data_IF_495702670915
#
_entry.id   IF_495702670915
#
_cell.length_a   1.000
_cell.length_b   1.000
_cell.length_c   1.000
_cell.angle_alpha   90.00
_cell.angle_beta   90.00
_cell.angle_gamma   90.00
#
_symmetry.space_group_name_H-M   'P 1'
#
loop_
_entity.id
_entity.type
_entity.pdbx_description
1 polymer ?
#
# COMPACT_ATOMS: atom_id res chain seq x y z
N UNK A 1 -24.17 13.56 -8.72
CA UNK A 1 -23.01 14.15 -7.81
C UNK A 1 -22.85 13.20 -6.80
N UNK A 2 -23.70 12.81 -5.75
CA UNK A 2 -23.91 11.83 -4.41
C UNK A 2 -23.65 10.75 -4.27
N UNK A 3 -24.60 10.00 -5.97
CA UNK A 3 -23.92 8.33 -6.26
C UNK A 3 -22.33 8.32 -6.51
N UNK A 4 -21.42 9.41 -6.55
CA UNK A 4 -20.16 9.04 -6.83
C UNK A 4 -19.27 9.35 -5.67
N UNK A 5 -19.52 9.60 -4.40
CA UNK A 5 -19.01 10.58 -3.17
C UNK A 5 -19.05 9.01 -2.43
N UNK A 6 -20.04 8.21 -2.52
CA UNK A 6 -19.84 7.01 -1.82
C UNK A 6 -18.77 6.02 -2.18
N UNK A 7 -18.60 6.14 -4.08
CA UNK A 7 -17.16 5.12 -4.40
C UNK A 7 -16.00 5.88 -4.24
N UNK A 8 -15.95 6.98 -3.55
CA UNK A 8 -14.44 7.48 -2.79
C UNK A 8 -14.27 7.42 -1.67
N UNK A 9 -15.04 6.90 -0.62
CA UNK A 9 -15.21 6.64 1.16
C UNK A 9 -14.88 5.23 1.11
N UNK A 10 -15.70 4.87 0.39
CA UNK A 10 -15.49 3.11 0.25
C UNK A 10 -14.40 2.59 -0.31
N UNK A 11 -13.87 3.04 -1.25
CA UNK A 11 -12.22 2.59 -1.95
C UNK A 11 -11.18 2.20 -0.84
N UNK A 12 -10.97 3.12 0.04
CA UNK A 12 -10.15 3.61 1.04
C UNK A 12 -9.71 2.00 1.70
N UNK A 13 -10.77 1.70 2.43
CA UNK A 13 -10.81 0.54 2.82
C UNK A 13 -10.14 -0.67 2.26
N UNK A 14 -10.65 -1.63 0.93
CA UNK A 14 -10.34 -2.80 -0.14
C UNK A 14 -8.65 -1.94 -0.29
N UNK A 15 -8.58 -0.72 -0.49
CA UNK A 15 -7.33 -0.45 -1.02
C UNK A 15 -6.09 -0.56 -0.25
N UNK A 16 -6.48 -0.46 1.34
CA UNK A 16 -5.38 -0.90 2.24
C UNK A 16 -5.46 -1.88 2.35
N UNK A 17 -6.35 -2.84 1.98
CA UNK A 17 -6.02 -4.17 2.23
C UNK A 17 -5.13 -5.11 0.94
N UNK A 18 -5.19 -4.58 -0.09
CA UNK A 18 -4.79 -4.60 -1.64
C UNK A 18 -3.09 -4.08 -1.43
N UNK A 19 -3.01 -2.78 -0.92
CA UNK A 19 -1.68 -2.12 -0.36
C UNK A 19 -0.81 -3.10 0.57
N UNK A 20 -1.39 -3.58 1.59
CA UNK A 20 -0.45 -5.02 2.96
C UNK A 20 -0.71 -6.17 2.46
N UNK A 21 -1.52 -6.16 0.97
CA UNK A 21 -1.52 -7.61 0.96
C UNK A 21 -0.75 -7.92 -0.19
N UNK A 22 -0.14 -7.07 -0.88
CA UNK A 22 0.75 -7.31 -1.87
C UNK A 22 2.55 -7.08 -1.01
N UNK A 23 2.60 -6.45 -0.10
CA UNK A 23 3.65 -7.09 0.84
C UNK A 23 3.40 -8.39 1.55
N UNK A 24 2.32 -8.69 1.71
CA UNK A 24 2.26 -9.75 2.70
C UNK A 24 2.59 -11.12 1.58
N UNK A 25 1.63 -11.09 0.53
CA UNK A 25 1.90 -12.08 -0.63
C UNK A 25 3.49 -12.30 -0.84
N UNK A 26 4.39 -10.99 -1.01
CA UNK A 26 6.04 -11.25 -1.39
C UNK A 26 6.60 -11.64 -0.26
N UNK A 27 6.19 -10.96 1.20
CA UNK A 27 7.03 -11.43 1.81
C UNK A 27 6.69 -13.39 2.08
N UNK A 28 5.33 -14.12 1.64
CA UNK A 28 5.17 -15.47 1.92
C UNK A 28 5.36 -15.81 0.61
N UNK A 29 5.66 -15.50 -0.32
CA UNK A 29 6.75 -16.27 -1.45
C UNK A 29 8.26 -16.81 -1.17
N UNK A 30 8.90 -15.48 -0.76
CA UNK A 30 9.89 -15.65 0.29
C UNK A 30 9.97 -16.58 0.97
N UNK A 31 9.48 -17.05 2.15
CA UNK A 31 9.25 -17.56 3.72
C UNK A 31 9.82 -16.30 4.24
N UNK A 32 9.53 -15.06 4.04
CA UNK A 32 9.89 -14.07 5.02
C UNK A 32 8.65 -14.00 6.38
N UNK A 33 8.43 -15.20 6.64
CA UNK A 33 7.16 -15.14 7.72
C UNK A 33 6.35 -14.28 7.90
N UNK A 34 5.43 -13.28 7.21
CA UNK A 34 5.55 -11.98 7.30
C UNK A 34 3.92 -12.19 8.14
N UNK A 35 3.67 -10.55 9.08
CA UNK A 35 2.55 -10.44 9.77
C UNK A 35 1.85 -9.36 9.69
N UNK A 36 0.81 -9.41 9.07
CA UNK A 36 0.10 -7.94 9.15
C UNK A 36 -0.62 -7.72 10.59
N UNK A 37 -0.24 -6.30 10.44
CA UNK A 37 -0.86 -5.39 11.87
C UNK A 37 -1.75 -4.42 11.30
N UNK A 38 -2.46 -4.61 12.47
CA UNK A 38 -3.83 -4.00 12.49
C UNK A 38 -3.83 -2.81 13.22
N UNK A 39 -4.09 -1.92 13.06
CA UNK A 39 -5.64 -0.68 13.53
C UNK A 39 -6.48 -0.70 13.55
N UNK A 40 -7.14 -0.02 14.31
CA UNK A 40 -8.47 -0.34 15.55
C UNK A 40 -8.76 -1.88 15.00
N UNK A 41 -8.26 -2.82 15.22
CA UNK A 41 -8.39 -4.15 14.87
C UNK A 41 -8.69 -4.57 13.42
N UNK A 42 -9.14 -4.07 12.96
CA UNK A 42 -9.96 -3.98 11.33
C UNK A 42 -9.11 -3.55 10.08
N UNK A 43 -8.23 -2.74 10.27
CA UNK A 43 -7.74 -1.70 9.07
C UNK A 43 -6.06 -2.09 9.05
N UNK A 44 -5.77 -3.04 7.75
CA UNK A 44 -4.31 -3.37 8.08
C UNK A 44 -3.86 -2.05 8.11
N UNK A 45 -2.22 -1.99 8.85
CA UNK A 45 -1.72 -0.92 9.52
C UNK A 45 0.28 -1.14 9.12
N UNK A 46 0.41 -2.32 8.27
CA UNK A 46 1.69 -2.70 7.93
C UNK A 46 1.88 -4.21 7.86
N UNK A 47 2.99 -4.91 7.39
CA UNK A 47 3.24 -5.98 7.39
C UNK A 47 4.99 -6.02 8.07
N UNK A 48 4.70 -6.71 8.88
CA UNK A 48 6.37 -7.58 9.29
C UNK A 48 6.80 -8.84 9.27
N UNK A 49 7.98 -8.55 9.29
CA UNK A 49 8.95 -9.76 8.79
C UNK A 49 9.52 -10.24 9.86
N UNK A 50 9.35 -11.38 10.49
CA UNK A 50 9.41 -11.90 11.37
C UNK A 50 11.23 -11.94 11.38
N UNK A 51 11.87 -12.55 10.84
CA UNK A 51 13.20 -13.07 10.15
C UNK A 51 13.86 -11.88 8.60
N UNK A 52 13.39 -10.92 9.14
CA UNK A 52 14.06 -9.84 8.33
C UNK A 52 15.61 -9.51 7.49
N UNK A 53 16.48 -10.39 9.03
CA UNK A 53 17.21 -10.54 8.79
C UNK A 53 18.27 -11.68 8.25
N UNK A 54 17.34 -12.86 7.56
CA UNK A 54 17.74 -13.38 6.42
C UNK A 54 17.08 -13.76 5.45
N UNK A 55 16.16 -12.36 5.05
CA UNK A 55 15.38 -12.42 4.35
C UNK A 55 16.67 -11.64 2.96
N UNK A 56 16.30 -12.19 1.58
CA UNK A 56 17.40 -11.80 0.38
C UNK A 56 17.18 -10.46 0.34
N UNK A 57 18.03 -9.32 -0.05
CA UNK A 57 17.99 -7.86 -0.99
C UNK A 57 16.57 -7.85 -1.95
N UNK A 58 17.50 -8.91 -2.69
CA UNK A 58 15.88 -9.09 -3.75
C UNK A 58 14.53 -8.97 -3.28
N UNK A 59 13.95 -9.52 -2.40
CA UNK A 59 13.03 -9.92 -2.08
C UNK A 59 12.44 -8.54 -1.31
N UNK A 60 13.10 -8.15 -0.40
CA UNK A 60 12.99 -6.90 0.19
C UNK A 60 12.83 -5.61 -1.22
N UNK A 61 13.37 -5.84 -1.86
CA UNK A 61 13.27 -4.43 -3.19
C UNK A 61 12.06 -5.14 -3.83
N UNK A 62 11.25 -6.28 -4.32
CA UNK A 62 10.69 -6.51 -5.06
C UNK A 62 9.45 -6.40 -3.37
N UNK A 63 9.13 -5.96 -2.35
CA UNK A 63 8.09 -6.01 -1.69
C UNK A 63 7.85 -4.69 -1.79
N UNK A 64 9.41 -3.62 -1.93
CA UNK A 64 9.01 -2.19 -2.12
C UNK A 64 8.44 -1.61 -3.23
N UNK A 65 8.22 -2.56 -4.24
CA UNK A 65 7.00 -2.55 -5.56
C UNK A 65 5.79 -2.99 -5.51
N UNK A 66 6.07 -3.97 -4.66
CA UNK A 66 4.86 -5.15 -4.42
C UNK A 66 3.37 -3.96 -4.47
N UNK A 67 3.03 -2.77 -4.28
CA UNK A 67 1.59 -2.07 -4.20
C UNK A 67 1.61 -1.82 -5.76
N UNK A 68 2.76 -1.73 -6.66
CA UNK A 68 2.41 -1.31 -8.15
C UNK A 68 2.05 -2.62 -8.91
N UNK A 69 1.92 -3.66 -8.78
CA UNK A 69 1.31 -4.87 -9.35
C UNK A 69 0.06 -4.72 -9.64
N UNK A 70 -0.71 -3.50 -8.83
CA UNK A 70 -2.23 -3.07 -8.88
C UNK A 70 -2.11 -1.95 -10.10
N UNK A 71 -1.14 -1.30 -10.53
CA UNK A 71 -0.90 -0.41 -11.62
C UNK A 71 -1.93 -0.78 -12.85
N UNK A 72 -1.75 -2.20 -13.64
CA UNK A 72 -2.50 -2.69 -14.91
C UNK A 72 -3.96 -2.51 -14.57
N UNK A 73 -4.58 -2.81 -13.55
CA UNK A 73 -5.98 -2.93 -12.97
C UNK A 73 -6.76 -1.19 -12.61
N UNK A 74 -5.63 -0.71 -12.26
CA UNK A 74 -6.18 0.64 -11.98
C UNK A 74 -6.22 1.70 -13.25
N UNK A 75 -5.34 1.40 -14.24
CA UNK A 75 -5.40 1.77 -15.56
C UNK A 75 -6.12 1.54 -16.26
N UNK A 76 -6.76 -0.07 -16.54
CA UNK A 76 -7.51 -1.09 -17.43
C UNK A 76 -8.66 -0.04 -16.76
N UNK A 77 -9.30 -0.31 -15.39
CA UNK A 77 -10.85 0.13 -14.78
C UNK A 77 -10.92 1.40 -15.08
N UNK A 78 -9.78 2.18 -15.15
CA UNK A 78 -10.44 3.97 -15.37
C UNK A 78 -10.08 3.85 -16.80
N UNK A 79 -9.55 3.63 -17.79
CA UNK A 79 -10.09 3.70 -19.00
C UNK A 79 -11.87 3.11 -19.33
N UNK A 80 -12.21 2.17 -18.90
CA UNK A 80 -13.46 1.31 -18.83
C UNK A 80 -14.55 2.37 -18.29
N UNK A 81 -13.96 2.61 -17.15
CA UNK A 81 -14.97 3.91 -16.61
C UNK A 81 -15.38 5.55 -17.63
N UNK A 82 -14.27 5.81 -18.59
CA UNK A 82 -14.21 7.05 -19.22
C UNK A 82 -15.08 6.13 -20.68
N UNK A 83 -15.57 4.74 -20.96
CA UNK A 83 -16.23 4.55 -21.59
C UNK A 83 -17.61 4.52 -21.77
N UNK A 84 -17.80 3.89 -19.87
CA UNK A 84 -18.71 3.56 -19.27
C UNK A 84 -18.82 3.83 -18.11
N UNK A 85 -19.68 5.35 -17.89
CA UNK A 85 -19.44 6.07 -16.94
C UNK A 85 -20.66 5.38 -15.62
N UNK A 86 -20.39 4.17 -15.04
CA UNK A 86 -20.74 3.58 -13.71
C UNK A 86 -20.17 3.77 -12.24
N UNK A 87 -20.99 3.83 -11.27
CA UNK A 87 -20.16 4.32 -10.05
C UNK A 87 -19.57 3.22 -9.40
N UNK A 88 -19.62 1.48 -9.97
CA UNK A 88 -18.80 0.41 -10.02
C UNK A 88 -17.60 0.66 -10.29
N UNK A 89 -17.55 0.99 -11.57
CA UNK A 89 -15.96 1.05 -12.44
C UNK A 89 -15.49 2.39 -11.57
N UNK A 90 -15.97 3.55 -11.11
CA UNK A 90 -15.20 4.48 -10.46
C UNK A 90 -15.19 3.86 -9.23
N UNK A 91 -15.32 2.55 -8.15
CA UNK A 91 -15.13 2.41 -7.38
C UNK A 91 -13.63 1.30 -7.66
N UNK A 92 -13.91 0.69 -8.32
CA UNK A 92 -12.75 -0.49 -8.82
C UNK A 92 -11.62 0.47 -9.32
N UNK A 93 -11.88 1.56 -10.18
CA UNK A 93 -10.60 2.51 -10.72
C UNK A 93 -9.80 3.10 -8.64
N UNK A 94 -10.69 3.66 -8.17
CA UNK A 94 -10.55 4.44 -7.45
C UNK A 94 -9.76 3.39 -6.16
N UNK A 95 -10.03 2.58 -5.84
CA UNK A 95 -9.41 1.19 -4.95
C UNK A 95 -7.91 0.37 -5.62
N UNK A 96 -7.85 0.36 -6.99
CA UNK A 96 -6.39 0.43 -7.40
C UNK A 96 -5.62 1.64 -7.37
N UNK A 97 -5.88 2.75 -7.55
CA UNK A 97 -5.36 4.07 -7.36
C UNK A 97 -4.68 4.34 -6.25
N UNK A 98 -5.93 4.11 -4.99
CA UNK A 98 -5.58 4.14 -3.68
C UNK A 98 -4.45 3.66 -3.26
N UNK A 99 -4.37 2.07 -3.42
CA UNK A 99 -3.63 1.22 -3.53
C UNK A 99 -2.25 2.00 -3.72
N UNK A 100 -2.07 2.21 -5.17
CA UNK A 100 -0.82 3.03 -5.43
C UNK A 100 -0.53 4.07 -4.80
N UNK A 101 -1.25 5.19 -4.18
CA UNK A 101 -1.77 6.21 -3.95
C UNK A 101 -0.97 5.86 -1.85
N UNK A 102 -1.24 5.11 -1.51
CA UNK A 102 -0.45 4.75 -0.08
C UNK A 102 1.00 4.08 -0.12
N UNK A 103 1.65 4.27 -1.32
CA UNK A 103 3.14 4.19 -1.41
C UNK A 103 4.05 5.22 -0.39
N UNK A 104 4.62 4.70 0.05
CA UNK A 104 5.15 5.10 1.29
C UNK A 104 6.87 5.73 1.66
N UNK A 105 7.50 5.95 2.05
CA UNK A 105 9.00 6.41 2.18
C UNK A 105 9.46 5.17 2.50
N UNK A 106 8.87 4.06 3.48
CA UNK A 106 9.26 2.25 3.46
C UNK A 106 9.56 1.84 2.29
N UNK A 107 8.71 2.13 0.99
CA UNK A 107 8.42 1.35 0.23
C UNK A 107 9.47 1.62 -0.80
N UNK A 108 9.54 3.07 -0.64
CA UNK A 108 11.11 3.53 -1.78
C UNK A 108 12.52 2.99 -1.08
N UNK A 109 12.46 3.14 0.52
CA UNK A 109 13.72 2.69 1.07
C UNK A 109 13.82 1.30 0.70
N UNK A 110 13.01 0.40 0.91
CA UNK A 110 12.92 -0.98 0.26
C UNK A 110 13.47 -1.59 -0.79
N UNK A 111 12.95 -0.56 -1.93
CA UNK A 111 13.13 -1.10 -3.49
C UNK A 111 14.76 -0.21 -3.70
N UNK A 112 15.52 0.93 -2.96
CA UNK A 112 16.19 1.67 -2.91
C UNK A 112 17.75 1.10 -2.28
N UNK A 113 16.98 0.73 -1.08
CA UNK A 113 18.53 0.43 -0.11
C UNK A 113 18.18 -0.12 0.77
N UNK A 114 17.79 -1.25 0.36
CA UNK A 114 17.08 -2.83 0.96
C UNK A 114 17.68 -2.95 2.94
N UNK A 115 18.89 -2.67 2.84
CA UNK A 115 19.94 -2.94 3.86
C UNK A 115 19.38 -1.68 4.82
N UNK A 116 19.18 -0.36 4.50
CA UNK A 116 18.96 0.33 5.23
C UNK A 116 17.32 0.57 5.60
N UNK A 117 16.64 -0.48 4.39
CA UNK A 117 15.20 -0.66 5.12
C UNK A 117 15.41 -2.16 6.38
N UNK A 118 16.10 -2.53 5.93
CA UNK A 118 16.19 -3.37 7.14
C UNK A 118 16.63 -3.30 8.45
N UNK A 119 18.11 -2.53 8.26
CA UNK A 119 18.10 -2.02 9.34
C UNK A 119 16.85 -1.11 10.47
N UNK A 120 16.58 -0.22 9.66
CA UNK A 120 14.86 0.64 9.96
C UNK A 120 14.05 -0.58 10.82
N UNK A 121 13.43 -1.75 10.13
CA UNK A 121 12.78 -2.55 10.39
C UNK A 121 13.19 -2.97 11.85
N UNK A 122 14.66 -3.05 11.97
CA UNK A 122 14.99 -4.27 13.08
C UNK A 122 15.18 -2.94 14.18
N UNK A 123 15.51 -1.70 14.13
CA UNK A 123 15.08 -0.77 15.04
C UNK A 123 14.13 -0.09 15.31
N UNK A 124 12.97 -0.62 14.68
CA UNK A 124 11.13 -0.21 15.32
C UNK A 124 11.39 1.47 14.36
N UNK A 125 12.18 1.66 13.19
CA UNK A 125 12.64 3.44 12.91
C UNK A 125 11.58 2.84 11.35
N UNK A 126 10.70 2.84 10.79
CA UNK A 126 10.12 3.00 9.82
C UNK A 126 9.23 4.12 9.35
N UNK A 127 9.67 4.84 8.64
CA UNK A 127 8.86 6.11 8.15
C UNK A 127 7.37 5.68 7.40
N UNK A 128 6.78 5.95 7.32
CA UNK A 128 4.98 5.66 6.76
C UNK A 128 4.37 7.20 6.56
N UNK A 129 5.20 8.07 5.70
CA UNK A 129 5.13 9.16 5.41
C UNK A 129 4.65 9.16 3.90
N UNK A 130 3.22 9.01 3.39
CA UNK A 130 3.30 8.93 1.90
C UNK A 130 3.96 9.55 1.02
N UNK A 131 4.41 8.99 -0.41
CA UNK A 131 5.09 9.25 -1.20
C UNK A 131 4.39 10.16 -1.89
N UNK A 132 3.51 10.13 -2.45
CA UNK A 132 2.70 10.29 -3.45
C UNK A 132 1.17 11.46 -2.87
N UNK A 133 0.99 11.25 -2.56
CA UNK A 133 -0.10 12.03 -1.08
C UNK A 133 1.39 13.28 -0.42
N UNK A 134 1.06 14.82 -0.73
CA UNK A 134 1.81 15.13 0.35
C UNK A 134 1.43 15.51 1.83
N UNK A 135 1.98 14.94 2.80
CA UNK A 135 1.44 14.95 4.26
C UNK A 135 0.74 16.30 4.64
N UNK A 136 0.68 17.37 4.13
CA UNK A 136 -0.09 18.46 4.35
C UNK A 136 -1.38 18.76 3.83
N UNK A 137 -1.75 17.59 2.60
CA UNK A 137 -3.06 17.18 2.38
C UNK A 137 -4.09 16.30 3.31
N UNK A 138 -3.00 15.51 4.25
CA UNK A 138 -4.14 15.12 5.51
C UNK A 138 -4.69 15.88 6.54
N UNK A 139 -6.00 15.86 7.17
CA UNK A 139 -6.24 17.01 8.16
C UNK A 139 -5.42 16.34 9.70
N UNK A 140 -5.09 17.43 10.55
CA UNK A 140 -3.95 17.09 11.00
C UNK A 140 -4.79 16.36 12.30
N UNK A 141 -6.18 16.07 12.29
CA UNK A 141 -6.64 15.22 13.41
C UNK A 141 -6.39 13.64 13.17
N UNK A 142 -5.77 13.18 11.62
CA UNK A 142 -5.85 11.81 11.21
C UNK A 142 -4.29 12.17 11.38
N UNK A 143 -4.08 10.83 12.34
CA UNK A 143 -3.01 10.81 12.88
C UNK A 143 -1.90 10.36 11.94
N UNK A 144 -0.93 11.39 11.78
CA UNK A 144 0.06 10.91 10.86
C UNK A 144 0.90 9.62 11.56
N UNK A 145 1.04 8.95 10.42
CA UNK A 145 1.54 7.15 10.69
C UNK A 145 3.00 7.77 10.70
#
# INVERSE_FOLDING_TARGET
MEEYAIPFILAIIPATYLHEGAHWVVGKLANANPKVSFRLWVIPNGVFFRNIESVDEEVIRFSGIAPFVWLPFGIFSALLFLVESSPSLLFLSLTFLYTIAMASESDATAFREPELFRENVLNEDISREPLLIPTWMFPEWIPRM
#
